data_IF_705237647023
#
_entry.id   IF_705237647023
#
_cell.length_a   1.000
_cell.length_b   1.000
_cell.length_c   1.000
_cell.angle_alpha   90.00
_cell.angle_beta   90.00
_cell.angle_gamma   90.00
#
_symmetry.space_group_name_H-M   'P 1'
#
loop_
_entity.id
_entity.type
_entity.pdbx_description
1 polymer ?
#
# COMPACT_ATOMS: atom_id res chain seq x y z
N UNK A 1 13.37 14.16 -12.33
CA UNK A 1 11.93 13.99 -12.59
C UNK A 1 11.98 14.30 -11.08
N UNK A 2 10.94 15.20 -9.90
CA UNK A 2 10.53 15.31 -8.88
C UNK A 2 10.59 14.47 -7.91
N UNK A 3 10.93 14.23 -6.78
CA UNK A 3 9.91 13.73 -5.69
C UNK A 3 10.00 14.21 -4.60
N UNK A 4 8.59 13.66 -4.06
CA UNK A 4 8.30 14.61 -2.33
C UNK A 4 8.73 13.65 -1.84
N UNK A 5 9.55 13.33 -0.90
CA UNK A 5 10.13 12.69 0.43
C UNK A 5 9.42 12.87 1.87
N UNK A 6 8.48 12.04 2.09
CA UNK A 6 7.64 12.26 3.20
C UNK A 6 8.29 11.38 4.68
N UNK A 7 9.57 10.94 5.11
CA UNK A 7 9.81 10.04 5.94
C UNK A 7 8.98 9.35 6.79
N UNK A 8 8.32 10.86 7.36
CA UNK A 8 7.39 10.70 8.87
C UNK A 8 8.15 10.04 9.88
N UNK A 9 7.30 9.44 10.39
CA UNK A 9 8.18 8.95 12.04
C UNK A 9 8.57 7.21 12.15
N UNK A 10 9.00 7.25 13.53
CA UNK A 10 9.83 6.04 13.93
C UNK A 10 10.63 5.68 12.74
N UNK A 11 10.49 4.19 12.16
CA UNK A 11 11.32 3.87 11.36
C UNK A 11 11.46 4.27 10.03
N UNK A 12 10.06 5.32 9.09
CA UNK A 12 10.16 6.12 8.35
C UNK A 12 11.92 6.79 7.74
N UNK A 13 12.42 6.86 8.27
CA UNK A 13 13.76 7.65 8.33
C UNK A 13 14.37 6.93 7.45
N UNK A 14 14.91 6.01 8.23
CA UNK A 14 15.80 4.76 7.77
C UNK A 14 15.20 3.67 6.61
N UNK A 15 14.20 3.20 6.67
CA UNK A 15 13.70 2.78 5.43
C UNK A 15 13.74 3.57 4.60
N UNK A 16 13.22 4.93 4.51
CA UNK A 16 12.87 5.92 2.76
C UNK A 16 14.70 6.27 2.44
N UNK A 17 15.81 5.95 3.74
CA UNK A 17 16.87 6.76 3.07
C UNK A 17 17.76 4.95 2.70
N UNK A 18 17.59 3.91 2.98
CA UNK A 18 17.83 3.10 2.27
C UNK A 18 16.86 2.92 1.05
N UNK A 19 15.55 3.35 0.94
CA UNK A 19 15.04 2.97 -0.16
C UNK A 19 15.92 4.09 -1.74
N UNK A 20 15.84 5.21 -0.82
CA UNK A 20 16.22 6.56 -1.96
C UNK A 20 18.27 6.14 -2.15
N UNK A 21 18.85 5.18 -1.58
CA UNK A 21 20.47 4.73 -1.86
C UNK A 21 19.77 4.02 -3.29
N UNK A 22 18.53 3.25 -3.20
CA UNK A 22 18.91 2.11 -4.40
C UNK A 22 18.01 2.34 -5.67
N UNK A 23 17.34 3.69 -4.97
CA UNK A 23 16.65 4.79 -6.22
C UNK A 23 17.47 5.08 -7.21
N UNK A 24 19.12 5.98 -6.66
CA UNK A 24 19.73 6.58 -7.12
C UNK A 24 20.30 5.90 -7.80
N UNK A 25 21.12 4.45 -7.17
CA UNK A 25 22.01 3.31 -7.69
C UNK A 25 21.02 3.26 -9.38
N UNK A 26 18.99 3.01 -9.35
CA UNK A 26 18.83 2.88 -10.88
C UNK A 26 18.62 4.19 -11.51
N UNK A 27 19.07 5.36 -10.88
CA UNK A 27 18.68 6.76 -11.69
C UNK A 27 20.49 6.49 -12.52
N UNK A 28 21.11 6.10 -12.02
CA UNK A 28 22.53 6.27 -12.58
C UNK A 28 22.91 4.97 -13.79
N UNK A 29 22.45 3.75 -12.98
CA UNK A 29 22.38 2.76 -14.05
C UNK A 29 21.57 2.76 -15.51
N UNK A 30 20.07 3.64 -15.36
CA UNK A 30 19.24 3.70 -16.35
C UNK A 30 19.39 5.12 -17.28
N UNK A 31 20.27 6.06 -16.67
CA UNK A 31 20.66 7.31 -17.08
C UNK A 31 19.35 8.45 -17.14
N UNK A 32 18.77 8.73 -15.63
CA UNK A 32 17.98 9.65 -15.53
C UNK A 32 18.17 10.65 -14.44
N UNK A 33 17.31 11.95 -14.24
CA UNK A 33 17.95 12.40 -13.31
C UNK A 33 17.02 12.60 -11.79
N UNK A 34 16.85 12.75 -10.63
CA UNK A 34 16.17 12.82 -9.70
C UNK A 34 16.46 14.77 -8.64
N UNK A 35 15.53 14.67 -8.44
CA UNK A 35 15.35 16.03 -7.56
C UNK A 35 14.89 15.33 -6.23
N UNK A 36 14.89 15.76 -5.38
CA UNK A 36 14.72 15.36 -4.05
C UNK A 36 14.01 16.52 -3.27
N UNK A 37 12.62 16.79 -2.97
CA UNK A 37 12.33 17.61 -1.74
C UNK A 37 11.84 16.97 -0.65
N UNK A 38 12.42 17.12 0.72
CA UNK A 38 12.14 16.46 1.75
C UNK A 38 10.92 17.65 2.36
N UNK A 39 10.18 16.61 2.96
CA UNK A 39 9.45 17.70 3.67
C UNK A 39 8.59 16.60 4.78
N UNK A 40 7.84 17.06 6.07
CA UNK A 40 7.95 16.78 6.91
C UNK A 40 6.05 16.16 6.94
N UNK A 41 5.29 15.09 7.28
CA UNK A 41 4.36 14.63 7.57
C UNK A 41 4.05 13.94 9.39
N UNK A 42 2.35 13.55 9.62
CA UNK A 42 2.58 13.24 10.56
C UNK A 42 3.01 13.64 12.11
N UNK A 43 3.68 12.81 13.23
CA UNK A 43 3.87 13.13 14.60
C UNK A 43 4.94 14.44 14.30
N UNK A 44 6.12 13.90 13.68
CA UNK A 44 7.22 15.11 13.06
C UNK A 44 7.02 16.35 12.75
N UNK A 45 5.74 16.37 12.26
CA UNK A 45 5.39 17.81 11.64
C UNK A 45 4.73 17.77 12.83
N UNK A 46 3.89 17.36 13.33
CA UNK A 46 2.77 18.32 14.53
C UNK A 46 3.95 18.89 15.63
N UNK A 47 5.30 18.17 16.06
CA UNK A 47 6.05 18.43 16.76
C UNK A 47 6.92 20.07 16.21
N UNK A 48 7.23 19.85 15.37
CA UNK A 48 7.47 21.31 14.31
C UNK A 48 6.98 22.63 14.08
N UNK A 49 5.37 21.73 14.06
CA UNK A 49 4.36 23.17 13.26
C UNK A 49 3.12 23.64 13.96
N UNK A 50 3.11 21.80 15.17
CA UNK A 50 1.53 22.00 15.73
C UNK A 50 0.52 21.51 14.79
N UNK A 51 0.72 20.96 13.30
CA UNK A 51 -0.08 20.29 12.46
C UNK A 51 0.37 19.13 11.66
N UNK A 52 -0.55 18.45 11.43
CA UNK A 52 -0.07 16.60 11.24
C UNK A 52 0.45 17.22 9.49
N UNK A 53 0.04 17.74 9.07
CA UNK A 53 0.27 18.14 7.89
C UNK A 53 0.31 19.77 7.33
N UNK A 54 1.69 20.29 7.37
CA UNK A 54 1.39 21.60 6.64
C UNK A 54 1.28 22.10 4.85
N UNK A 55 1.11 22.86 5.22
CA UNK A 55 0.92 23.52 3.84
C UNK A 55 1.50 23.39 2.68
N UNK A 56 3.04 23.19 3.26
CA UNK A 56 4.38 22.88 2.60
C UNK A 56 4.31 21.73 2.09
N UNK A 57 4.48 20.91 2.64
CA UNK A 57 4.01 19.48 2.48
C UNK A 57 3.12 19.15 1.37
N UNK A 58 2.11 20.19 1.58
CA UNK A 58 0.99 19.87 0.38
C UNK A 58 1.36 20.24 -1.09
N UNK A 59 1.99 21.50 -1.05
CA UNK A 59 2.59 22.48 -1.87
C UNK A 59 3.69 22.05 -3.06
N UNK A 60 4.58 21.17 -1.96
CA UNK A 60 5.55 20.55 -2.59
C UNK A 60 4.75 18.83 -3.10
N UNK A 61 4.17 18.41 -2.36
CA UNK A 61 3.57 16.98 -3.02
C UNK A 61 2.75 16.65 -4.29
N UNK A 62 2.21 18.35 -4.42
CA UNK A 62 1.46 18.65 -5.68
C UNK A 62 2.37 19.10 -7.01
N UNK A 63 3.09 19.66 -6.46
CA UNK A 63 3.96 20.04 -7.80
C UNK A 63 5.36 18.97 -8.14
N UNK A 64 5.12 17.47 -7.55
CA UNK A 64 5.93 16.79 -7.77
C UNK A 64 5.08 15.63 -8.41
N UNK A 65 6.39 15.16 -9.37
CA UNK A 65 6.08 13.35 -10.14
C UNK A 65 5.52 12.60 -9.50
N UNK A 66 6.00 12.47 -7.75
CA UNK A 66 5.58 11.32 -6.92
C UNK A 66 6.07 11.52 -5.82
N UNK A 67 5.15 11.04 -5.03
CA UNK A 67 5.28 11.20 -3.46
C UNK A 67 5.91 10.00 -2.79
N UNK A 68 6.94 9.63 -2.23
CA UNK A 68 8.05 8.52 -1.57
C UNK A 68 7.08 8.42 0.19
N UNK A 69 6.09 7.81 1.09
CA UNK A 69 5.98 8.14 2.12
C UNK A 69 6.48 7.21 2.91
N UNK A 70 7.26 7.00 4.24
CA UNK A 70 8.02 6.42 4.93
C UNK A 70 6.69 5.64 5.73
N UNK A 71 6.66 6.46 6.78
CA UNK A 71 5.80 5.92 7.54
C UNK A 71 4.64 7.05 8.73
N UNK A 72 4.01 6.83 9.38
CA UNK A 72 3.25 8.02 10.22
C UNK A 72 2.32 7.78 11.20
N UNK A 73 2.73 7.89 12.39
CA UNK A 73 2.15 7.89 13.96
C UNK A 73 3.22 7.55 14.64
N UNK A 74 2.89 7.03 15.85
CA UNK A 74 3.55 6.44 17.36
C UNK A 74 2.66 6.96 18.75
N UNK A 75 2.88 6.45 19.88
CA UNK A 75 2.23 6.28 21.26
C UNK A 75 2.76 7.94 21.55
N UNK A 76 3.50 8.53 20.96
CA UNK A 76 4.07 9.79 21.70
C UNK A 76 2.70 10.86 21.35
N UNK A 77 1.96 10.33 20.43
CA UNK A 77 0.57 11.46 20.31
C UNK A 77 -0.63 10.67 20.03
N UNK A 78 -1.10 10.06 20.72
CA UNK A 78 -2.12 8.95 21.32
C UNK A 78 -3.19 9.87 21.89
N UNK A 79 -2.47 10.96 22.63
CA UNK A 79 -3.10 12.22 23.78
C UNK A 79 -3.53 12.90 22.68
N UNK A 80 -3.11 13.96 21.82
CA UNK A 80 -3.54 14.87 21.32
C UNK A 80 -4.73 14.73 20.41
N UNK A 81 -5.51 16.15 20.43
CA UNK A 81 -6.69 16.09 19.56
C UNK A 81 -7.08 15.24 18.50
N UNK A 82 -8.21 14.61 18.40
CA UNK A 82 -8.16 13.96 17.52
C UNK A 82 -8.19 14.81 15.95
N UNK A 83 -8.46 15.70 15.74
CA UNK A 83 -8.43 16.47 14.66
C UNK A 83 -6.81 16.76 14.08
N UNK A 84 -5.57 16.92 14.96
CA UNK A 84 -4.25 17.06 14.99
C UNK A 84 -3.85 15.93 15.13
N UNK A 85 -4.29 14.52 15.23
CA UNK A 85 -3.24 13.06 15.19
C UNK A 85 -2.49 13.05 14.26
N UNK A 86 -1.39 12.49 14.04
CA UNK A 86 -0.42 11.78 12.78
C UNK A 86 -1.35 11.27 11.49
N UNK A 87 -2.13 10.65 12.06
CA UNK A 87 -3.11 10.40 10.85
C UNK A 87 -3.98 10.53 10.09
N UNK A 88 -4.29 12.11 10.67
CA UNK A 88 -5.26 12.84 10.05
C UNK A 88 -4.20 13.78 8.59
N UNK A 89 -2.71 13.89 8.70
CA UNK A 89 -2.13 13.90 7.78
C UNK A 89 -1.69 13.02 6.66
N UNK A 90 -1.50 11.77 7.27
CA UNK A 90 -2.34 11.06 5.69
C UNK A 90 -3.14 10.97 5.38
N UNK A 91 -4.45 10.70 5.95
CA UNK A 91 -5.78 11.20 5.22
C UNK A 91 -5.97 12.30 4.82
N UNK A 92 -5.34 13.56 5.08
CA UNK A 92 -5.23 14.78 4.07
C UNK A 92 -4.25 14.90 2.93
N UNK A 93 -3.47 14.07 3.33
CA UNK A 93 -2.28 14.14 2.11
C UNK A 93 -3.28 13.27 0.83
N UNK A 94 -3.58 11.99 0.89
CA UNK A 94 -4.04 11.64 0.40
C UNK A 94 -5.76 12.04 -0.94
N UNK A 95 -6.43 12.90 0.49
CA UNK A 95 -7.86 13.77 -0.19
C UNK A 95 -7.05 15.02 -0.71
N UNK A 96 -5.41 15.69 -0.34
CA UNK A 96 -5.29 16.58 -1.62
C UNK A 96 -4.62 16.26 -2.61
N UNK A 97 -4.51 14.99 -3.10
CA UNK A 97 -3.84 14.45 -4.17
C UNK A 97 -4.81 13.86 -4.79
N UNK A 98 -5.95 13.35 -4.20
CA UNK A 98 -7.06 13.15 -5.03
C UNK A 98 -6.78 11.63 -5.48
N UNK A 99 -6.07 10.65 -4.37
CA UNK A 99 -5.86 9.31 -4.68
C UNK A 99 -6.84 8.78 -4.38
N UNK A 100 -7.68 7.30 -4.79
CA UNK A 100 -8.64 7.10 -4.73
C UNK A 100 -8.52 5.11 -4.76
N UNK A 101 -7.03 4.92 -5.54
CA UNK A 101 -6.64 3.35 -5.75
C UNK A 101 -5.91 2.98 -5.19
N UNK A 102 -5.79 2.44 -4.44
CA UNK A 102 -5.07 1.96 -3.52
C UNK A 102 -4.69 0.18 -4.21
N UNK A 103 -3.37 0.85 -4.24
CA UNK A 103 -2.18 -1.16 -4.97
C UNK A 103 -1.70 -1.66 -3.82
N UNK A 104 -2.07 -2.62 -3.56
CA UNK A 104 -1.82 -3.81 -2.54
C UNK A 104 -1.15 -4.75 -3.20
N UNK A 105 0.24 -5.51 -3.88
CA UNK A 105 0.22 -6.66 -4.59
C UNK A 105 0.85 -7.36 -3.32
N UNK A 106 0.48 -8.68 -3.14
CA UNK A 106 0.95 -9.70 -2.43
C UNK A 106 1.36 -10.60 -3.41
N UNK A 107 2.97 -10.66 -3.09
CA UNK A 107 3.41 -12.10 -3.29
C UNK A 107 4.05 -13.14 -2.75
N UNK A 108 4.28 -14.29 -2.76
CA UNK A 108 4.86 -15.32 -1.89
C UNK A 108 5.63 -16.33 -2.77
N UNK A 109 7.25 -15.68 -2.51
CA UNK A 109 8.44 -16.45 -3.33
C UNK A 109 9.08 -17.52 -2.66
N UNK A 110 9.11 -18.49 -3.14
CA UNK A 110 10.38 -19.67 -2.42
C UNK A 110 11.12 -19.44 -1.55
N UNK A 111 11.53 -17.88 -1.18
CA UNK A 111 12.42 -17.20 -0.56
C UNK A 111 11.48 -16.91 0.84
N UNK A 112 10.29 -16.55 0.90
CA UNK A 112 9.69 -16.43 2.18
C UNK A 112 8.31 -16.87 2.08
N UNK A 113 8.45 -18.19 1.52
CA UNK A 113 7.41 -19.36 1.70
C UNK A 113 7.62 -19.72 3.34
N UNK A 114 8.61 -20.23 3.62
CA UNK A 114 8.55 -20.68 5.09
C UNK A 114 8.26 -19.66 6.10
N UNK A 115 7.78 -18.72 5.88
CA UNK A 115 7.49 -17.44 7.29
C UNK A 115 5.78 -17.83 6.70
N UNK A 116 5.38 -17.78 5.82
CA UNK A 116 4.06 -17.70 5.46
C UNK A 116 3.24 -18.70 6.90
N UNK A 117 2.33 -18.30 7.75
CA UNK A 117 1.70 -19.25 8.63
C UNK A 117 0.82 -20.26 7.95
N UNK A 118 0.58 -20.22 6.28
CA UNK A 118 -0.05 -21.75 5.94
C UNK A 118 1.24 -22.69 5.45
N UNK A 119 0.56 -23.67 4.92
CA UNK A 119 1.33 -25.01 4.54
C UNK A 119 2.21 -23.90 3.35
N UNK A 120 3.26 -24.28 3.07
CA UNK A 120 4.17 -24.12 1.95
C UNK A 120 3.50 -24.46 0.73
N UNK A 121 2.94 -25.60 0.09
CA UNK A 121 2.38 -25.72 -1.23
C UNK A 121 0.93 -25.09 -0.96
N UNK A 122 0.57 -24.35 0.01
CA UNK A 122 -0.39 -23.31 -0.28
C UNK A 122 -0.02 -21.86 -0.74
N UNK A 123 1.03 -21.60 0.20
CA UNK A 123 1.60 -20.07 0.27
C UNK A 123 2.33 -19.82 -1.21
N UNK A 124 3.36 -20.81 -1.35
CA UNK A 124 4.92 -20.57 -2.49
C UNK A 124 3.70 -20.06 -3.81
N UNK A 125 4.10 -19.24 -4.42
CA UNK A 125 3.68 -19.20 -5.80
C UNK A 125 2.44 -18.19 -5.74
N UNK A 126 1.75 -17.76 -4.90
CA UNK A 126 0.57 -17.38 -4.49
C UNK A 126 1.17 -15.52 -4.79
N UNK A 127 0.13 -14.97 -5.90
CA UNK A 127 0.86 -13.59 -7.08
C UNK A 127 -0.56 -12.86 -6.77
N UNK A 128 -1.00 -12.27 -5.78
CA UNK A 128 -2.05 -11.14 -6.18
C UNK A 128 -2.30 -9.96 -5.68
N UNK A 129 -2.77 -8.74 -6.86
CA UNK A 129 -2.95 -7.88 -6.89
C UNK A 129 -4.46 -7.52 -5.55
N UNK A 130 -4.48 -6.67 -4.54
CA UNK A 130 -5.79 -6.07 -4.22
C UNK A 130 -5.53 -4.24 -4.55
N UNK A 131 -6.78 -4.10 -5.77
CA UNK A 131 -7.19 -2.52 -5.92
C UNK A 131 -8.55 -2.56 -5.08
N UNK A 132 -8.06 -1.90 -3.82
CA UNK A 132 -9.07 -1.15 -2.78
C UNK A 132 -9.05 0.51 -3.43
N UNK A 133 -10.30 0.61 -3.28
CA UNK A 133 -11.27 1.93 -3.42
C UNK A 133 -10.50 3.03 -2.07
N UNK A 134 -10.14 3.89 -2.10
CA UNK A 134 -9.61 4.47 -0.87
C UNK A 134 -10.54 5.93 -0.86
N UNK A 135 -10.96 6.77 -1.24
CA UNK A 135 -11.90 7.95 -0.74
C UNK A 135 -13.25 7.62 -1.01
N UNK A 136 -13.57 6.97 -0.77
CA UNK A 136 -15.25 6.23 -0.47
C UNK A 136 -15.56 5.51 0.66
N UNK A 137 -17.04 4.96 0.52
CA UNK A 137 -17.33 4.23 1.75
C UNK A 137 -17.72 5.20 2.84
N UNK A 138 -17.48 4.03 4.07
CA UNK A 138 -17.53 4.32 5.34
C UNK A 138 -16.77 5.08 6.07
N UNK A 139 -15.80 5.10 5.51
CA UNK A 139 -14.45 6.17 6.15
C UNK A 139 -14.43 7.73 5.52
N UNK A 140 -15.66 7.82 4.80
CA UNK A 140 -15.68 9.18 4.33
C UNK A 140 -17.25 9.25 4.28
N UNK A 141 -17.82 8.51 4.78
CA UNK A 141 -19.38 8.94 5.08
C UNK A 141 -19.62 9.54 6.47
N UNK A 142 -20.65 9.78 6.43
CA UNK A 142 -21.25 10.94 7.42
C UNK A 142 -21.10 9.44 8.54
N UNK A 143 -20.65 10.69 9.66
CA UNK A 143 -20.46 9.76 10.64
C UNK A 143 -20.80 10.32 12.20
N UNK A 144 -21.85 9.59 13.29
CA UNK A 144 -22.70 10.03 14.09
C UNK A 144 -21.68 9.77 15.31
N UNK A 145 -20.89 10.75 16.16
CA UNK A 145 -20.55 9.80 17.24
C UNK A 145 -21.77 9.83 18.70
N UNK A 146 -20.95 9.09 19.16
CA UNK A 146 -21.53 8.45 20.38
C UNK A 146 -22.27 9.46 21.14
N UNK A 147 -23.75 9.70 21.01
CA UNK A 147 -24.79 10.28 22.08
C UNK A 147 -25.96 9.96 22.50
N UNK A 148 -26.84 10.55 23.33
CA UNK A 148 -27.96 10.10 23.73
C UNK A 148 -29.11 10.80 22.52
N UNK A 149 -29.91 9.49 22.18
CA UNK A 149 -30.88 10.08 21.23
C UNK A 149 -32.16 10.31 22.25
N UNK A 150 -33.26 10.79 21.56
CA UNK A 150 -34.76 11.44 22.28
C UNK A 150 -35.20 10.16 23.08
N UNK A 151 -34.93 9.22 23.43
CA UNK A 151 -35.30 7.69 24.28
C UNK A 151 -34.42 8.00 25.54
N UNK A 152 -33.08 8.46 25.08
CA UNK A 152 -32.11 8.75 26.53
C UNK A 152 -31.05 7.27 25.82
N UNK A 153 -31.44 6.82 24.88
CA UNK A 153 -30.39 5.58 24.35
C UNK A 153 -29.06 5.95 23.82
N UNK A 154 -27.90 5.92 24.42
CA UNK A 154 -26.82 6.07 23.65
C UNK A 154 -26.58 5.02 22.18
N UNK A 155 -26.57 6.24 21.13
CA UNK A 155 -26.48 5.51 19.66
C UNK A 155 -25.08 6.27 18.82
N UNK A 156 -24.44 5.29 18.27
CA UNK A 156 -23.47 6.13 17.41
C UNK A 156 -23.79 5.49 15.73
N UNK A 157 -23.73 5.92 14.66
CA UNK A 157 -23.71 5.30 13.31
C UNK A 157 -22.69 6.29 12.46
N UNK A 158 -22.23 5.57 11.52
CA UNK A 158 -21.39 5.37 10.00
C UNK A 158 -22.35 4.96 8.94
N UNK A 159 -22.20 6.17 7.93
CA UNK A 159 -22.72 5.99 6.65
C UNK A 159 -21.78 5.31 5.34
N UNK A 160 -21.86 4.10 4.99
CA UNK A 160 -21.23 3.62 3.87
C UNK A 160 -22.29 4.48 2.51
N UNK A 161 -21.47 5.30 2.06
CA UNK A 161 -21.76 5.82 0.44
C UNK A 161 -20.87 5.91 -0.29
N UNK A 162 -21.81 4.99 -1.13
CA UNK A 162 -21.11 5.10 -2.83
C UNK A 162 -21.57 5.90 -4.03
N UNK A 163 -20.96 6.44 -5.02
CA UNK A 163 -21.65 7.12 -6.10
C UNK A 163 -20.79 5.98 -7.51
N UNK A 164 -21.58 5.92 -8.42
CA UNK A 164 -21.44 5.29 -9.87
C UNK A 164 -19.92 5.62 -9.77
N UNK A 165 -19.95 7.18 -10.17
CA UNK A 165 -18.60 7.31 -10.80
C UNK A 165 -17.34 6.72 -9.94
N UNK A 166 -17.25 6.55 -8.69
CA UNK A 166 -16.22 5.87 -8.10
C UNK A 166 -15.97 4.50 -7.96
N UNK A 167 -17.21 3.83 -8.26
CA UNK A 167 -17.06 2.27 -8.66
C UNK A 167 -16.40 2.39 -9.97
N UNK A 168 -16.87 2.81 -11.00
CA UNK A 168 -16.66 3.08 -12.43
C UNK A 168 -14.71 3.39 -12.28
N UNK A 169 -14.50 4.67 -11.81
CA UNK A 169 -13.44 4.56 -11.96
C UNK A 169 -11.92 3.71 -11.38
N UNK A 170 -12.43 3.04 -9.71
CA UNK A 170 -11.52 1.93 -9.54
C UNK A 170 -11.86 0.72 -10.45
N UNK A 171 -12.99 0.48 -11.02
CA UNK A 171 -13.28 -1.17 -11.38
C UNK A 171 -12.16 -0.89 -12.65
N UNK A 172 -12.24 0.13 -13.34
CA UNK A 172 -11.17 0.54 -14.59
C UNK A 172 -10.28 0.36 -14.18
N UNK A 173 -9.33 0.85 -13.34
CA UNK A 173 -7.94 0.14 -12.66
C UNK A 173 -7.90 -1.32 -12.55
N UNK A 174 -9.11 -2.12 -11.76
CA UNK A 174 -8.72 -3.53 -11.77
C UNK A 174 -9.01 -3.79 -13.01
N UNK A 175 -9.95 -4.09 -13.85
CA UNK A 175 -9.52 -4.19 -14.92
C UNK A 175 -8.23 -3.94 -16.33
N UNK A 176 -7.71 -3.07 -15.95
CA UNK A 176 -7.07 -2.95 -17.05
C UNK A 176 -5.46 -3.62 -16.08
N UNK A 177 -5.49 -3.48 -14.87
CA UNK A 177 -4.86 -4.28 -14.03
C UNK A 177 -4.70 -5.89 -14.46
N UNK A 178 -6.19 -6.18 -14.62
CA UNK A 178 -6.27 -7.91 -14.64
C UNK A 178 -5.72 -8.34 -16.22
N UNK A 179 -5.63 -7.22 -17.13
CA UNK A 179 -5.32 -7.62 -18.59
C UNK A 179 -3.51 -7.32 -18.28
N UNK A 180 -3.02 -7.17 -17.62
CA UNK A 180 -1.26 -7.01 -18.04
C UNK A 180 -1.15 -7.85 -16.93
N UNK A 181 -2.33 -9.23 -16.50
CA UNK A 181 -1.99 -10.06 -15.37
C UNK A 181 -2.34 -11.37 -15.94
N UNK A 182 -3.35 -12.31 -15.18
CA UNK A 182 -4.05 -13.47 -15.59
C UNK A 182 -4.73 -13.09 -16.19
N UNK A 183 -5.39 -12.06 -16.29
CA UNK A 183 -6.87 -11.58 -16.95
C UNK A 183 -8.14 -11.94 -16.33
N UNK A 184 -8.31 -11.79 -14.86
CA UNK A 184 -9.35 -12.11 -13.98
C UNK A 184 -9.32 -11.55 -13.15
N UNK A 185 -10.60 -10.29 -12.67
CA UNK A 185 -11.10 -9.74 -11.64
C UNK A 185 -11.69 -10.73 -10.98
N UNK A 186 -11.66 -10.80 -9.14
CA UNK A 186 -12.52 -11.40 -8.31
C UNK A 186 -12.91 -9.98 -7.83
N UNK A 187 -14.50 -9.37 -8.17
CA UNK A 187 -15.20 -8.02 -7.44
C UNK A 187 -15.74 -8.95 -5.93
N UNK A 188 -15.17 -7.83 -4.70
CA UNK A 188 -15.72 -8.26 -3.19
C UNK A 188 -16.64 -7.90 -3.04
N UNK A 189 -17.52 -7.99 -2.08
CA UNK A 189 -18.45 -7.12 -1.51
C UNK A 189 -19.60 -8.00 -0.74
N UNK A 190 -20.76 -7.33 -0.19
CA UNK A 190 -21.30 -7.54 1.07
C UNK A 190 -23.14 -7.31 0.23
N UNK A 191 -23.12 -7.92 -1.42
CA UNK A 191 -24.02 -7.51 -1.43
C UNK A 191 -25.69 -8.29 -1.47
N UNK A 192 -25.06 -9.50 -0.43
CA UNK A 192 -26.33 -9.92 -0.10
C UNK A 192 -27.41 -9.42 1.26
N UNK A 193 -26.51 -8.36 1.76
CA UNK A 193 -27.09 -7.45 3.02
C UNK A 193 -26.76 -6.03 2.32
N UNK A 194 -25.81 -5.74 2.19
CA UNK A 194 -25.56 -4.23 1.95
C UNK A 194 -26.38 -3.49 0.42
N UNK A 195 -27.00 -2.26 0.40
CA UNK A 195 -27.75 -1.75 -0.81
C UNK A 195 -26.41 -1.11 -1.56
N UNK A 196 -25.27 -0.60 -0.71
CA UNK A 196 -24.30 -0.29 -1.54
C UNK A 196 -23.22 -1.27 -2.85
N UNK A 197 -23.10 -2.65 -2.10
CA UNK A 197 -22.63 -3.34 -2.19
C UNK A 197 -23.72 -4.07 -3.74
N UNK A 198 -24.67 -3.88 -3.62
CA UNK A 198 -25.59 -4.38 -4.76
C UNK A 198 -25.61 -3.64 -6.28
N UNK A 199 -25.41 -1.85 -5.95
CA UNK A 199 -25.10 -1.26 -6.47
C UNK A 199 -23.36 -1.24 -7.19
N UNK A 200 -22.60 -1.54 -6.41
CA UNK A 200 -21.21 -1.97 -7.02
C UNK A 200 -21.07 -3.12 -7.37
N UNK A 201 -21.70 -4.06 -7.56
CA UNK A 201 -21.57 -5.24 -8.07
C UNK A 201 -22.44 -5.34 -9.23
N UNK A 202 -23.64 -4.64 -9.89
CA UNK A 202 -24.63 -3.80 -10.44
C UNK A 202 -23.38 -3.67 -11.78
N UNK A 203 -22.61 -2.23 -11.27
CA UNK A 203 -21.80 -1.09 -12.39
C UNK A 203 -20.38 -2.17 -12.79
N UNK A 204 -19.93 -3.08 -11.70
CA UNK A 204 -18.88 -3.65 -12.41
C UNK A 204 -19.09 -4.94 -13.32
N UNK A 205 -20.37 -5.26 -13.45
CA UNK A 205 -20.79 -6.67 -14.20
C UNK A 205 -21.20 -5.58 -15.70
N UNK A 206 -21.72 -4.38 -15.61
CA UNK A 206 -21.71 -3.34 -16.68
C UNK A 206 -20.54 -3.48 -17.16
N UNK A 207 -19.49 -2.68 -16.67
CA UNK A 207 -19.04 -2.63 -17.00
C UNK A 207 -17.95 -3.49 -17.77
N UNK A 208 -17.66 -4.85 -17.19
CA UNK A 208 -17.03 -6.04 -17.94
C UNK A 208 -17.34 -6.53 -18.50
N UNK A 209 -19.04 -6.44 -18.86
CA UNK A 209 -19.85 -7.01 -20.21
C UNK A 209 -19.35 -6.19 -21.31
N UNK A 210 -19.40 -4.69 -21.28
CA UNK A 210 -19.61 -3.61 -22.43
C UNK A 210 -17.83 -3.23 -22.68
N UNK A 211 -17.01 -3.11 -21.64
CA UNK A 211 -15.48 -2.50 -21.88
C UNK A 211 -14.46 -3.32 -21.89
N UNK A 212 -14.52 -4.66 -20.72
CA UNK A 212 -13.76 -5.68 -20.90
C UNK A 212 -14.34 -7.35 -20.90
N UNK A 213 -14.68 -7.69 -21.79
CA UNK A 213 -15.73 -8.57 -22.29
C UNK A 213 -14.73 -9.88 -21.69
N UNK A 214 -13.25 -9.89 -22.40
CA UNK A 214 -12.18 -10.47 -22.41
C UNK A 214 -11.52 -10.79 -21.20
N UNK A 215 -11.92 -10.00 -19.73
CA UNK A 215 -11.68 -10.12 -18.71
C UNK A 215 -12.58 -11.22 -17.99
N UNK A 216 -12.27 -11.87 -17.26
CA UNK A 216 -12.62 -13.19 -16.68
C UNK A 216 -13.09 -12.46 -15.14
N UNK A 217 -14.75 -12.25 -14.99
CA UNK A 217 -15.06 -11.60 -13.49
C UNK A 217 -15.89 -12.71 -12.75
N UNK A 218 -15.46 -12.59 -11.15
CA UNK A 218 -16.18 -13.42 -10.16
C UNK A 218 -16.62 -12.29 -9.25
N UNK A 219 -17.37 -12.70 -8.57
CA UNK A 219 -18.13 -11.89 -7.60
C UNK A 219 -18.05 -13.07 -6.25
N UNK A 220 -17.30 -12.47 -4.92
CA UNK A 220 -17.23 -13.10 -4.27
C UNK A 220 -18.00 -12.16 -2.98
N UNK A 221 -18.23 -12.96 -2.04
CA UNK A 221 -18.84 -12.37 -0.91
C UNK A 221 -17.37 -12.30 0.56
N UNK A 222 -17.16 -10.63 0.84
CA UNK A 222 -16.32 -11.04 1.39
C UNK A 222 -15.84 -11.53 2.70
N UNK A 223 -17.08 -12.30 3.05
CA UNK A 223 -16.86 -13.59 4.43
C UNK A 223 -16.47 -14.88 3.52
N UNK A 224 -16.43 -14.99 2.47
CA UNK A 224 -16.12 -15.74 1.72
C UNK A 224 -14.57 -15.74 0.94
N UNK A 225 -14.49 -14.69 0.69
CA UNK A 225 -13.23 -14.23 0.29
C UNK A 225 -12.48 -14.29 1.07
N UNK A 226 -12.11 -13.76 2.68
CA UNK A 226 -11.25 -13.97 3.33
C UNK A 226 -11.17 -15.51 3.98
N UNK A 227 -12.09 -16.23 3.98
CA UNK A 227 -11.90 -17.51 3.58
C UNK A 227 -10.36 -18.06 2.76
N UNK A 228 -11.02 -18.32 1.58
CA UNK A 228 -10.61 -18.25 0.60
C UNK A 228 -8.81 -17.78 0.46
N UNK A 229 -8.68 -16.43 0.87
CA UNK A 229 -6.92 -16.30 0.73
C UNK A 229 -6.52 -17.29 1.66
N UNK A 230 -7.02 -17.69 2.71
CA UNK A 230 -6.19 -18.56 3.48
C UNK A 230 -5.90 -20.15 3.00
N UNK A 231 -7.60 -20.71 2.45
CA UNK A 231 -7.54 -22.10 2.13
C UNK A 231 -6.69 -22.23 0.41
N UNK A 232 -6.89 -20.94 -0.35
CA UNK A 232 -6.10 -20.98 -1.47
C UNK A 232 -6.15 -19.70 -2.78
N UNK A 233 -4.73 -18.87 -1.73
CA UNK A 233 -4.59 -17.34 -2.33
C UNK A 233 -4.46 -17.97 -3.74
N UNK A 234 -3.65 -18.47 -4.43
CA UNK A 234 -3.47 -18.93 -5.81
C UNK A 234 -4.35 -18.36 -6.85
N UNK A 235 -5.63 -19.13 -6.37
CA UNK A 235 -7.11 -18.66 -7.01
C UNK A 235 -7.49 -17.02 -7.45
N UNK A 236 -6.61 -16.28 -7.03
CA UNK A 236 -7.14 -15.12 -7.19
C UNK A 236 -6.04 -14.23 -8.07
N UNK A 237 -6.06 -13.18 -9.10
CA UNK A 237 -5.23 -12.53 -9.53
C UNK A 237 -5.70 -10.81 -9.01
N UNK A 238 -6.76 -10.71 -9.58
CA UNK A 238 -6.69 -9.24 -9.08
C UNK A 238 -8.18 -9.53 -8.06
N UNK A 239 -8.08 -8.36 -6.73
CA UNK A 239 -9.19 -8.70 -6.55
C UNK A 239 -9.47 -6.66 -6.21
N UNK A 240 -11.17 -6.66 -6.45
CA UNK A 240 -11.74 -5.42 -6.49
C UNK A 240 -12.09 -5.46 -5.30
N UNK A 241 -12.38 -4.22 -4.39
CA UNK A 241 -12.77 -4.08 -3.18
C UNK A 241 -13.28 -2.82 -3.06
N UNK A 242 -14.12 -2.15 -2.39
CA UNK A 242 -14.25 -1.21 -1.33
C UNK A 242 -13.68 -0.71 -0.40
N UNK A 243 -13.53 0.14 0.32
CA UNK A 243 -12.31 0.80 1.59
C UNK A 243 -11.94 0.16 2.17
N UNK A 244 -12.94 -0.39 3.34
CA UNK A 244 -12.97 -1.26 4.83
C UNK A 244 -12.91 -2.60 4.46
N UNK A 245 -13.24 -3.08 3.15
CA UNK A 245 -12.91 -4.37 2.89
C UNK A 245 -11.62 -4.88 2.42
N UNK A 246 -11.11 -3.78 1.49
CA UNK A 246 -9.69 -3.74 1.33
C UNK A 246 -9.03 -4.27 2.34
N UNK A 247 -9.34 -2.98 3.13
CA UNK A 247 -8.44 -2.58 4.04
C UNK A 247 -8.08 -3.90 4.83
N UNK A 248 -9.23 -4.66 5.11
CA UNK A 248 -8.90 -5.52 6.17
C UNK A 248 -8.29 -7.33 5.09
N UNK A 249 -8.77 -7.15 4.16
CA UNK A 249 -8.39 -8.09 3.09
C UNK A 249 -6.97 -8.36 2.80
N UNK A 250 -6.41 -7.22 2.37
CA UNK A 250 -5.11 -7.14 2.10
C UNK A 250 -4.08 -6.53 3.59
N UNK A 251 -4.54 -6.48 4.71
CA UNK A 251 -3.84 -7.13 5.82
C UNK A 251 -3.49 -8.72 6.22
N UNK A 252 -5.14 -9.27 5.64
CA UNK A 252 -5.42 -10.56 6.13
C UNK A 252 -4.11 -11.14 4.83
N UNK A 253 -4.20 -10.58 3.55
CA UNK A 253 -3.03 -11.05 2.42
C UNK A 253 -2.03 -10.90 2.88
N UNK A 254 -1.44 -9.94 3.32
CA UNK A 254 -0.15 -9.26 4.27
C UNK A 254 0.07 -10.78 5.30
N UNK A 255 -0.40 -11.10 6.02
CA UNK A 255 -0.03 -12.41 7.11
C UNK A 255 0.48 -13.61 6.42
N UNK A 256 -0.57 -13.62 5.21
CA UNK A 256 0.13 -14.84 4.47
C UNK A 256 1.33 -14.37 3.56
N UNK A 257 1.95 -13.74 3.11
CA UNK A 257 3.28 -13.06 2.55
C UNK A 257 4.46 -13.63 3.53
N UNK A 258 3.98 -13.70 5.25
CA UNK A 258 4.94 -13.91 6.08
C UNK A 258 5.66 -12.85 6.55
N UNK A 259 5.59 -11.58 6.09
CA UNK A 259 6.18 -10.31 6.86
C UNK A 259 5.51 -9.07 6.04
N UNK A 260 5.49 -8.48 6.71
CA UNK A 260 4.77 -6.79 6.48
C UNK A 260 5.96 -5.70 5.48
N UNK A 261 6.95 -6.50 5.99
CA UNK A 261 8.39 -5.28 6.01
C UNK A 261 8.81 -5.88 4.41
N UNK A 262 8.10 -6.43 3.34
CA UNK A 262 7.76 -7.31 2.08
C UNK A 262 7.06 -6.59 1.00
N UNK A 263 5.60 -5.76 1.68
CA UNK A 263 4.78 -5.67 1.27
C UNK A 263 4.59 -4.03 0.92
N UNK A 264 4.39 -3.95 -0.51
CA UNK A 264 4.98 -2.30 -1.47
C UNK A 264 3.46 -1.91 -1.26
N UNK A 265 3.21 -0.39 -1.59
CA UNK A 265 1.44 0.07 -1.93
C UNK A 265 1.64 1.21 -2.83
N UNK A 266 1.07 1.14 -3.84
CA UNK A 266 0.51 2.51 -4.44
C UNK A 266 -0.78 2.97 -3.92
N UNK A 267 -0.79 4.54 -4.09
CA UNK A 267 -2.19 5.38 -3.85
C UNK A 267 -1.91 5.85 -5.35
N UNK A 268 -3.09 6.43 -5.98
CA UNK A 268 -2.77 6.43 -7.16
C UNK A 268 -4.48 7.54 -7.52
N UNK A 269 -4.30 7.93 -8.43
CA UNK A 269 -5.38 8.87 -8.53
C UNK A 269 -4.89 9.68 -10.09
N UNK A 270 -6.20 10.71 -10.40
CA UNK A 270 -5.75 11.17 -11.80
C UNK A 270 -4.37 12.42 -12.12
N UNK A 271 -3.81 12.49 -10.66
CA UNK A 271 -2.81 13.28 -10.46
C UNK A 271 -0.96 12.35 -10.04
N UNK A 272 -0.81 13.32 -9.41
CA UNK A 272 0.95 12.88 -8.36
C UNK A 272 0.21 11.80 -7.78
N UNK A 273 0.85 10.07 -7.98
CA UNK A 273 0.74 9.16 -6.97
C UNK A 273 1.70 9.59 -5.85
N UNK A 274 1.10 8.33 -4.61
CA UNK A 274 2.10 8.29 -3.79
C UNK A 274 2.25 6.80 -3.02
N UNK A 275 3.83 6.99 -2.82
CA UNK A 275 3.80 5.02 -2.90
C UNK A 275 4.60 5.06 -1.22
N UNK A 276 4.11 4.22 -0.51
CA UNK A 276 4.55 3.89 0.66
C UNK A 276 4.35 2.20 1.10
N UNK A 277 5.31 1.60 2.33
CA UNK A 277 5.19 0.53 2.40
C UNK A 277 3.92 0.33 3.43
N UNK A 278 3.38 -0.89 3.38
CA UNK A 278 1.71 -1.38 4.09
C UNK A 278 2.10 -1.24 5.62
N UNK A 279 3.60 -0.87 6.12
CA UNK A 279 3.66 -1.51 7.40
C UNK A 279 3.75 0.11 8.45
N UNK A 280 3.41 0.14 9.78
CA UNK A 280 3.46 1.51 10.09
C UNK A 280 4.43 2.04 11.12
N UNK A 281 5.05 2.45 11.03
CA UNK A 281 5.81 3.48 12.19
C UNK A 281 6.65 2.84 12.93
N UNK A 282 6.42 1.32 13.46
CA UNK A 282 7.35 0.54 13.92
C UNK A 282 8.16 1.60 15.50
N UNK A 283 7.51 2.24 16.23
CA UNK A 283 8.37 2.75 17.09
C UNK A 283 9.06 2.35 18.60
N UNK A 284 9.21 0.97 18.93
CA UNK A 284 9.33 0.14 19.06
C UNK A 284 11.18 -0.24 18.87
N UNK A 285 11.63 -0.21 17.90
CA UNK A 285 12.52 -0.17 16.96
C UNK A 285 13.22 0.57 16.02
N UNK A 286 12.53 1.80 16.20
CA UNK A 286 12.99 3.26 15.71
C UNK A 286 14.31 3.78 15.84
N UNK A 287 15.09 4.05 15.11
CA UNK A 287 16.44 3.97 15.23
C UNK A 287 17.74 3.32 15.89
N UNK A 288 17.13 1.86 15.27
CA UNK A 288 17.81 0.81 15.89
C UNK A 288 18.60 0.01 14.75
N UNK A 289 18.52 0.18 13.70
CA UNK A 289 19.06 0.22 12.04
C UNK A 289 18.12 -1.50 11.78
N UNK A 290 17.29 -1.89 12.17
CA UNK A 290 17.36 -3.10 12.03
C UNK A 290 15.88 -3.45 11.60
N UNK A 291 14.83 -2.70 10.98
CA UNK A 291 13.94 -2.37 9.99
C UNK A 291 13.71 -2.52 8.81
N UNK A 292 13.27 -3.40 8.09
CA UNK A 292 13.40 -4.17 6.76
C UNK A 292 12.86 -3.04 5.54
N UNK A 293 13.75 -2.80 4.84
CA UNK A 293 13.13 -1.50 4.07
C UNK A 293 12.78 -2.41 3.21
N UNK A 294 12.65 -3.19 2.28
CA UNK A 294 12.16 -4.10 1.19
C UNK A 294 10.70 -3.50 0.77
N UNK A 295 10.10 -2.94 1.22
CA UNK A 295 8.70 -3.00 1.50
C UNK A 295 8.87 -1.46 0.77
N UNK A 296 9.28 -0.43 1.53
CA UNK A 296 9.47 0.44 0.64
C UNK A 296 10.32 0.72 -0.17
N UNK A 297 11.83 0.09 -0.71
CA UNK A 297 12.28 -0.21 -1.77
C UNK A 297 10.92 -0.55 -2.82
N UNK A 298 10.30 -1.49 -2.79
CA UNK A 298 9.47 -2.45 -3.80
C UNK A 298 8.23 -1.42 -4.08
N UNK A 299 8.22 -0.34 -3.08
CA UNK A 299 6.82 1.19 -3.55
C UNK A 299 7.97 1.77 -4.57
N UNK A 300 9.11 1.93 -4.23
CA UNK A 300 9.46 2.82 -5.09
C UNK A 300 9.59 1.86 -6.49
N UNK A 301 9.89 0.96 -6.74
CA UNK A 301 9.72 0.08 -7.70
C UNK A 301 8.28 0.30 -8.74
N UNK A 302 7.06 -0.01 -7.23
CA UNK A 302 5.91 0.55 -8.25
C UNK A 302 6.31 2.32 -8.28
N UNK A 303 6.90 2.72 -7.57
CA UNK A 303 6.59 4.52 -8.65
C UNK A 303 7.27 4.50 -9.50
N UNK A 304 8.19 3.88 -9.48
CA UNK A 304 9.27 3.98 -11.22
C UNK A 304 8.59 2.96 -12.35
N UNK A 305 7.40 2.44 -11.79
CA UNK A 305 6.26 2.10 -12.64
C UNK A 305 5.20 2.74 -13.46
N UNK A 306 4.52 3.12 -12.39
CA UNK A 306 3.27 3.82 -12.42
C UNK A 306 3.68 5.29 -12.61
N UNK A 307 4.36 6.33 -12.04
CA UNK A 307 4.52 7.36 -12.34
C UNK A 307 5.55 8.15 -13.14
N UNK A 308 6.51 7.49 -12.63
CA UNK A 308 7.63 7.55 -13.52
C UNK A 308 8.12 7.19 -14.87
N UNK A 309 7.57 6.11 -15.53
CA UNK A 309 7.50 5.36 -16.85
C UNK A 309 8.99 5.15 -17.21
N UNK A 310 9.57 4.20 -16.08
CA UNK A 310 10.97 3.46 -15.64
C UNK A 310 10.47 2.09 -15.76
N UNK A 311 10.19 1.34 -16.31
CA UNK A 311 9.62 0.56 -16.27
C UNK A 311 10.90 -0.53 -16.07
N UNK A 312 11.89 -0.70 -17.05
CA UNK A 312 13.02 -1.24 -17.24
C UNK A 312 13.92 -1.08 -15.93
N UNK A 313 13.97 -0.15 -15.12
CA UNK A 313 14.44 0.37 -14.37
C UNK A 313 13.70 -0.75 -12.54
N UNK A 314 12.37 -0.63 -12.72
CA UNK A 314 11.80 -1.34 -11.83
C UNK A 314 11.87 -2.59 -11.83
N UNK A 315 11.98 -3.05 -13.12
CA UNK A 315 12.12 -4.44 -13.31
C UNK A 315 13.31 -5.49 -12.53
N UNK A 316 14.54 -4.02 -13.09
CA UNK A 316 15.36 -3.97 -12.34
C UNK A 316 16.01 -4.37 -11.26
N UNK A 317 15.21 -3.41 -10.71
CA UNK A 317 15.03 -2.91 -9.03
C UNK A 317 14.30 -4.38 -8.26
N UNK A 318 13.17 -4.88 -8.50
CA UNK A 318 12.72 -6.30 -8.14
C UNK A 318 13.32 -7.55 -8.23
N UNK A 319 14.11 -7.63 -9.69
CA UNK A 319 15.16 -8.77 -9.37
C UNK A 319 16.36 -8.46 -8.82
N UNK A 320 16.64 -7.14 -8.26
CA UNK A 320 17.85 -7.21 -7.48
C UNK A 320 17.74 -7.80 -6.09
N UNK A 321 15.90 -7.29 -5.45
CA UNK A 321 15.75 -7.68 -4.15
C UNK A 321 15.67 -9.43 -4.50
N UNK A 322 15.12 -9.92 -5.38
CA UNK A 322 15.21 -11.62 -5.08
C UNK A 322 16.64 -11.75 -5.31
N UNK A 323 17.60 -11.41 -5.98
CA UNK A 323 18.73 -11.86 -5.84
C UNK A 323 19.54 -11.54 -4.56
N UNK A 324 19.33 -10.28 -3.75
CA UNK A 324 19.82 -10.35 -2.68
C UNK A 324 18.98 -11.29 -1.69
N UNK A 325 18.05 -11.52 -1.63
CA UNK A 325 17.10 -13.01 -0.75
C UNK A 325 17.90 -14.43 -1.12
N UNK A 326 17.86 -14.54 -2.57
CA UNK A 326 18.55 -15.41 -3.00
C UNK A 326 20.04 -15.81 -2.10
N UNK A 327 20.97 -14.86 -2.23
CA UNK A 327 22.03 -14.92 -1.66
C UNK A 327 21.85 -14.64 -0.25
N UNK A 328 20.97 -14.84 0.56
CA UNK A 328 20.62 -15.35 1.91
C UNK A 328 20.63 -14.60 2.77
N UNK A 329 20.77 -12.77 2.23
CA UNK A 329 20.77 -11.50 2.85
C UNK A 329 19.28 -11.57 3.82
N UNK A 330 19.46 -11.23 5.31
CA UNK A 330 17.79 -10.68 5.64
C UNK A 330 18.05 -9.91 6.73
N UNK A 331 17.08 -9.51 6.78
CA UNK A 331 16.77 -8.34 8.00
C UNK A 331 16.37 -9.04 9.39
N UNK A 332 16.30 -9.15 10.73
CA UNK A 332 15.96 -9.50 11.95
C UNK A 332 14.67 -9.88 11.79
N UNK A 333 13.73 -9.62 10.81
CA UNK A 333 12.53 -9.93 10.62
C UNK A 333 12.17 -11.36 10.10
N UNK A 334 13.02 -11.52 9.46
CA UNK A 334 13.03 -12.18 8.24
C UNK A 334 14.15 -13.40 8.55
N UNK A 335 14.65 -13.34 9.22
CA UNK A 335 16.16 -14.31 9.67
C UNK A 335 15.87 -15.24 10.58
N UNK A 336 16.46 -16.16 9.79
CA UNK A 336 16.49 -18.07 10.15
C UNK A 336 17.96 -18.51 10.21
N UNK A 337 18.20 -19.34 10.53
CA UNK A 337 19.74 -20.20 10.86
C UNK A 337 20.14 -20.46 9.79
N UNK A 338 21.41 -20.09 9.76
CA UNK A 338 22.00 -20.22 8.47
C UNK A 338 22.03 -19.28 7.08
N UNK A 339 21.43 -18.35 7.52
CA UNK A 339 21.25 -16.94 6.57
C UNK A 339 22.12 -15.88 7.30
N UNK A 340 22.43 -14.79 6.21
CA UNK A 340 23.03 -13.89 7.02
C UNK A 340 22.06 -12.76 7.20
N UNK A 341 22.55 -11.89 8.73
CA UNK A 341 21.58 -11.30 8.90
C UNK A 341 22.42 -9.88 8.81
N UNK A 342 21.49 -8.87 8.64
CA UNK A 342 22.02 -7.74 8.19
C UNK A 342 21.16 -6.27 8.63
N UNK A 343 21.38 -5.03 8.59
CA UNK A 343 20.84 -4.07 9.07
C UNK A 343 20.10 -3.35 7.90
N UNK A 344 19.38 -2.58 8.47
CA UNK A 344 18.35 -1.37 7.16
C UNK A 344 19.04 -0.88 5.95
N UNK A 345 20.31 -0.49 6.77
CA UNK A 345 21.25 0.20 5.57
C UNK A 345 22.12 -0.89 4.44
N UNK A 346 22.25 -1.82 5.34
CA UNK A 346 22.95 -2.70 4.81
C UNK A 346 22.18 -3.67 3.89
N UNK A 347 21.32 -3.39 4.14
CA UNK A 347 20.32 -4.19 3.02
C UNK A 347 20.01 -3.28 1.88
N UNK A 348 19.77 -2.31 1.86
CA UNK A 348 19.59 -1.02 0.88
C UNK A 348 20.91 -1.24 0.20
N UNK A 349 21.91 -1.18 0.50
CA UNK A 349 23.32 -1.45 -0.09
C UNK A 349 23.58 -2.43 -0.61
N UNK A 350 23.27 -3.07 -0.63
CA UNK A 350 23.67 -5.01 -0.71
C UNK A 350 22.37 -4.72 -2.18
N UNK A 351 20.79 -3.99 -2.15
CA UNK A 351 20.41 -4.02 -3.17
C UNK A 351 20.78 -3.24 -4.31
N UNK A 352 20.89 -1.99 -4.15
CA UNK A 352 21.52 -1.35 -4.72
C UNK A 352 22.61 -1.59 -5.66
N UNK A 353 24.04 -2.28 -4.90
CA UNK A 353 25.22 -2.71 -5.36
C UNK A 353 24.86 -3.76 -6.63
N UNK A 354 23.48 -4.77 -6.34
CA UNK A 354 23.57 -5.88 -7.18
C UNK A 354 22.44 -5.30 -8.13
N UNK A 355 21.40 -4.62 -7.90
CA UNK A 355 21.31 -3.55 -9.00
C UNK A 355 21.87 -2.71 -10.11
N UNK A 356 23.56 -2.80 -9.54
CA UNK A 356 24.67 -1.90 -10.43
C UNK A 356 25.14 -3.04 -11.36
N UNK A 357 24.87 -4.31 -11.06
CA UNK A 357 25.55 -5.46 -11.83
C UNK A 357 24.83 -5.54 -13.07
#
# INVERSE_FOLDING_TARGET
MKICLLPGDGIGLEIVDAAVEVLDAAAKKFGFEIEYDKQLIGGCAIDATGVPLPEATIASAKAADAVLLGAVGGPKWDNVAPDIRPEKGLLGIRKALGLYCNLRPMTVSKFTAHLSPLKAERAEGADLLIVRELTGGIYFGEHTEAHLNADGIEEASDIELYTRPEVERIARFAFEAAKKRRGKVTSVDKANVLGSSRMWRKIVAEMQAKDYPEVELNNFYVDNCAMQLVLNPKQFDVILTNNIFGDILSDEASTIAGSIGLLPSASLGDGTGMYEPIHGSAPDIAGQGIANPLATILSVAMMLRYSLNQNEAADAMEAAVDAVMEQGYRTPDLYAEGLKNVSTSEMGHLVAQELLK
#
